data_IF_764111903832
#
_entry.id   IF_764111903832
#
_cell.length_a   1.000
_cell.length_b   1.000
_cell.length_c   1.000
_cell.angle_alpha   90.00
_cell.angle_beta   90.00
_cell.angle_gamma   90.00
#
_symmetry.space_group_name_H-M   'P 1'
#
loop_
_entity.id
_entity.type
_entity.pdbx_description
1 polymer ?
#
# COMPACT_ATOMS: atom_id res chain seq x y z
N UNK A 1 -2.99 30.05 -13.47
CA UNK A 1 -2.41 28.35 -13.43
C UNK A 1 -2.23 28.63 -15.02
N UNK A 2 -1.47 27.85 -15.15
CA UNK A 2 -1.53 27.48 -16.48
C UNK A 2 -2.19 26.66 -16.93
N UNK A 3 -2.47 26.05 -17.75
CA UNK A 3 -3.75 25.08 -18.83
C UNK A 3 -2.85 23.48 -18.85
N UNK A 4 -1.53 24.25 -19.37
CA UNK A 4 -0.76 22.89 -19.34
C UNK A 4 -0.39 22.41 -18.02
N UNK A 5 -0.12 23.13 -16.85
CA UNK A 5 0.12 22.55 -15.21
C UNK A 5 -1.23 21.43 -15.03
N UNK A 6 -2.33 21.89 -14.93
CA UNK A 6 -3.91 21.24 -15.18
C UNK A 6 -4.01 19.81 -15.83
N UNK A 7 -3.79 20.25 -17.08
CA UNK A 7 -3.68 18.71 -17.73
C UNK A 7 -2.72 17.79 -17.59
N UNK A 8 -1.59 17.88 -17.18
CA UNK A 8 -0.09 16.93 -16.50
C UNK A 8 -0.80 16.51 -15.42
N UNK A 9 -1.42 17.29 -14.48
CA UNK A 9 -2.19 16.75 -12.95
C UNK A 9 -2.77 15.87 -13.21
N UNK A 10 -3.93 15.90 -14.25
CA UNK A 10 -4.78 15.11 -14.26
C UNK A 10 -4.55 13.99 -14.90
N UNK A 11 -3.80 14.28 -16.12
CA UNK A 11 -3.01 12.67 -16.72
C UNK A 11 -2.59 12.12 -15.78
N UNK A 12 -1.58 13.08 -14.99
CA UNK A 12 -0.79 12.38 -13.97
C UNK A 12 -1.44 11.66 -12.58
N UNK A 13 -2.63 11.64 -12.24
CA UNK A 13 -3.68 11.63 -11.66
C UNK A 13 -4.12 10.45 -12.06
N UNK A 14 -4.79 10.37 -13.56
CA UNK A 14 -5.54 9.13 -14.06
C UNK A 14 -4.59 8.04 -14.39
N UNK A 15 -3.26 8.27 -14.55
CA UNK A 15 -2.67 7.41 -14.92
C UNK A 15 -2.52 6.83 -13.34
N UNK A 16 -2.22 7.21 -12.16
CA UNK A 16 -1.53 6.89 -11.12
C UNK A 16 -3.10 6.06 -10.51
N UNK A 17 -4.27 6.64 -10.60
CA UNK A 17 -5.45 5.75 -10.16
C UNK A 17 -5.54 4.48 -10.87
N UNK A 18 -5.53 4.42 -12.18
CA UNK A 18 -5.32 3.32 -12.71
C UNK A 18 -4.04 2.77 -12.79
N UNK A 19 -3.07 2.85 -12.26
CA UNK A 19 -1.85 1.72 -11.82
C UNK A 19 -2.25 1.29 -10.26
N UNK A 20 -3.03 2.47 -9.56
CA UNK A 20 -3.42 2.00 -8.08
C UNK A 20 -4.31 0.78 -8.23
N UNK A 21 -5.60 0.87 -9.30
CA UNK A 21 -6.19 -0.18 -9.48
C UNK A 21 -5.61 -1.63 -10.00
N UNK A 22 -4.85 -1.89 -10.64
CA UNK A 22 -4.52 -2.51 -11.55
C UNK A 22 -3.47 -3.25 -10.03
N UNK A 23 -2.72 -2.66 -9.68
CA UNK A 23 -2.02 -3.10 -7.98
C UNK A 23 -2.77 -3.86 -6.92
N UNK A 24 -4.09 -3.37 -7.16
CA UNK A 24 -5.18 -4.01 -6.32
C UNK A 24 -5.83 -5.00 -6.80
N UNK A 25 -6.11 -4.94 -8.03
CA UNK A 25 -6.53 -6.24 -9.18
C UNK A 25 -5.38 -7.43 -8.98
N UNK A 26 -3.94 -6.88 -9.31
CA UNK A 26 -2.92 -7.83 -9.65
C UNK A 26 -2.75 -8.40 -8.59
N UNK A 27 -2.87 -7.52 -7.04
CA UNK A 27 -2.37 -8.20 -5.73
C UNK A 27 -3.83 -9.00 -5.30
N UNK A 28 -4.94 -8.96 -5.57
CA UNK A 28 -6.35 -10.03 -5.59
C UNK A 28 -6.22 -10.81 -5.95
N UNK A 29 -5.69 -11.16 -7.53
CA UNK A 29 -5.13 -12.54 -8.16
C UNK A 29 -3.92 -13.06 -7.52
N UNK A 30 -2.89 -12.51 -7.39
CA UNK A 30 -1.48 -13.34 -6.60
C UNK A 30 -2.13 -13.51 -5.31
N UNK A 31 -2.66 -12.83 -4.22
CA UNK A 31 -3.54 -13.04 -3.07
C UNK A 31 -4.28 -14.79 -2.62
N UNK A 32 -4.98 -14.71 -3.35
CA UNK A 32 -6.16 -15.65 -3.19
C UNK A 32 -5.76 -16.71 -2.02
N UNK A 33 -5.56 -17.87 -2.28
CA UNK A 33 -5.48 -18.73 -1.04
C UNK A 33 -4.26 -18.92 -0.45
N UNK A 34 -3.15 -18.08 -1.74
CA UNK A 34 -1.68 -18.81 -1.10
C UNK A 34 -1.73 -17.48 -0.35
N UNK A 35 -1.56 -16.65 -0.82
CA UNK A 35 -0.99 -15.36 0.51
C UNK A 35 -2.27 -15.75 1.66
N UNK A 36 -3.16 -15.94 1.75
CA UNK A 36 -3.60 -16.37 2.91
C UNK A 36 -3.36 -16.87 3.95
N UNK A 37 -2.59 -18.10 3.03
CA UNK A 37 -1.80 -19.37 3.61
C UNK A 37 -0.56 -18.88 4.60
N UNK A 38 0.17 -18.06 3.89
CA UNK A 38 1.22 -17.03 3.81
C UNK A 38 1.06 -16.19 5.14
N UNK A 39 -0.01 -15.53 5.18
CA UNK A 39 0.01 -14.60 5.84
C UNK A 39 -0.78 -15.40 7.40
N UNK A 40 -1.39 -16.48 7.34
CA UNK A 40 -1.87 -17.07 8.71
C UNK A 40 -0.41 -18.06 9.01
N UNK A 41 0.00 -18.76 8.05
CA UNK A 41 1.55 -19.23 8.91
C UNK A 41 2.62 -18.00 9.21
N UNK A 42 2.66 -16.88 8.58
CA UNK A 42 3.26 -15.70 9.56
C UNK A 42 2.85 -15.40 10.62
N UNK A 43 1.80 -15.20 10.21
CA UNK A 43 1.38 -14.51 12.33
C UNK A 43 0.63 -15.61 13.04
N UNK A 44 0.85 -16.72 12.56
CA UNK A 44 0.74 -18.14 13.75
C UNK A 44 1.80 -17.89 15.03
N UNK A 45 2.56 -17.72 14.70
CA UNK A 45 4.43 -16.62 15.59
C UNK A 45 4.25 -15.54 15.79
N UNK A 46 4.08 -15.11 17.02
CA UNK A 46 4.33 -13.92 17.06
C UNK A 46 5.93 -13.35 17.22
N UNK A 47 6.82 -13.77 17.50
CA UNK A 47 7.95 -14.01 16.80
C UNK A 47 8.39 -13.87 15.30
N UNK A 48 7.59 -14.66 14.88
CA UNK A 48 7.75 -14.65 13.15
C UNK A 48 6.99 -13.45 12.45
N UNK A 49 6.20 -12.99 12.64
CA UNK A 49 5.36 -11.66 12.60
C UNK A 49 6.40 -10.51 12.75
N UNK A 50 7.07 -10.59 13.96
CA UNK A 50 8.07 -9.22 14.23
C UNK A 50 8.91 -9.31 13.02
N UNK A 51 9.47 -10.19 12.91
CA UNK A 51 10.85 -10.21 11.95
C UNK A 51 10.44 -10.40 10.83
N UNK A 52 9.34 -10.70 10.58
CA UNK A 52 8.56 -10.20 8.76
C UNK A 52 8.42 -9.06 9.17
N UNK A 53 7.62 -8.06 9.79
CA UNK A 53 7.60 -6.84 9.49
C UNK A 53 8.41 -6.13 9.25
N UNK A 54 9.67 -6.45 10.12
CA UNK A 54 10.80 -5.72 10.23
C UNK A 54 11.49 -5.73 9.15
N UNK A 55 11.44 -6.89 8.57
CA UNK A 55 12.58 -6.87 7.65
C UNK A 55 11.59 -6.28 5.89
N UNK A 56 10.44 -5.97 6.08
CA UNK A 56 9.83 -5.58 5.15
C UNK A 56 9.97 -4.36 5.62
N UNK A 57 9.97 -3.48 6.48
CA UNK A 57 10.27 -2.21 7.16
C UNK A 57 11.52 -1.99 6.40
N UNK A 58 12.39 -3.12 6.81
CA UNK A 58 14.12 -2.66 6.32
C UNK A 58 13.93 -2.45 4.76
N UNK A 59 13.22 -3.25 4.24
CA UNK A 59 13.24 -3.90 2.43
C UNK A 59 12.58 -1.87 1.84
N UNK A 60 11.24 -1.52 2.62
CA UNK A 60 10.68 -0.48 2.21
C UNK A 60 12.06 0.70 2.45
N UNK A 61 12.70 0.92 3.29
CA UNK A 61 13.64 1.68 4.16
C UNK A 61 13.34 3.00 4.03
N UNK A 62 12.45 3.71 3.68
CA UNK A 62 11.81 5.07 2.71
C UNK A 62 10.78 4.98 4.31
N UNK A 63 10.41 6.17 4.79
CA UNK A 63 9.56 6.57 5.64
C UNK A 63 8.63 7.34 5.58
N UNK A 64 9.21 8.00 4.13
CA UNK A 64 8.24 8.78 2.73
C UNK A 64 7.20 8.17 1.98
N UNK A 65 8.09 6.99 1.67
CA UNK A 65 6.90 5.71 1.34
C UNK A 65 6.10 5.18 2.01
N UNK A 66 6.47 5.03 3.47
CA UNK A 66 5.63 4.14 4.02
C UNK A 66 3.99 5.57 4.52
N UNK A 67 5.14 6.45 5.04
CA UNK A 67 3.75 7.92 4.93
C UNK A 67 2.87 7.81 3.72
N UNK A 68 3.39 7.78 2.87
CA UNK A 68 2.37 8.27 1.28
C UNK A 68 1.69 6.77 1.19
N UNK A 69 1.93 5.59 1.81
CA UNK A 69 0.51 4.79 1.72
C UNK A 69 0.38 4.71 2.69
N UNK A 70 -0.19 5.21 4.10
CA UNK A 70 -0.83 5.19 5.08
C UNK A 70 -1.58 6.68 4.56
N UNK A 71 -1.36 7.68 3.93
CA UNK A 71 -1.82 8.82 3.56
C UNK A 71 -2.87 8.55 2.64
N UNK A 72 -2.82 7.01 1.87
CA UNK A 72 -3.34 6.84 0.86
C UNK A 72 -4.07 5.80 1.28
N UNK A 73 -4.56 4.86 2.60
CA UNK A 73 -5.04 4.16 3.02
C UNK A 73 -5.79 4.72 3.31
N UNK A 74 -5.30 6.08 4.61
CA UNK A 74 -6.71 6.49 4.98
C UNK A 74 -7.76 7.57 4.29
N UNK A 75 -7.38 7.70 3.62
CA UNK A 75 -8.05 8.23 1.94
C UNK A 75 -8.79 7.65 1.53
N UNK A 76 -8.45 6.11 0.87
CA UNK A 76 -9.28 4.98 1.10
C UNK A 76 -10.59 4.78 1.53
N UNK A 77 -10.49 5.28 2.91
CA UNK A 77 -10.96 4.74 4.35
C UNK A 77 -10.62 3.57 4.82
N UNK A 78 -9.99 2.59 4.25
CA UNK A 78 -9.25 1.72 5.03
C UNK A 78 -8.46 1.53 6.22
N UNK A 79 -7.99 2.82 6.57
CA UNK A 79 -7.65 3.09 8.04
C UNK A 79 -8.11 4.46 8.41
N UNK A 80 -8.47 4.43 10.07
CA UNK A 80 -8.67 5.57 10.44
C UNK A 80 -7.32 6.30 11.18
N UNK A 81 -7.23 8.26 10.85
CA UNK A 81 -6.15 8.70 11.53
C UNK A 81 -5.88 8.54 13.08
N UNK A 82 -6.44 7.83 13.26
CA UNK A 82 -6.12 7.14 14.78
C UNK A 82 -5.47 6.25 14.96
N UNK A 83 -5.49 5.18 13.40
CA UNK A 83 -4.58 3.96 13.55
C UNK A 83 -3.49 4.49 12.37
N UNK A 84 -3.33 5.52 12.00
CA UNK A 84 -2.19 6.43 11.24
C UNK A 84 -1.18 6.56 12.16
N UNK A 85 -1.50 6.73 13.47
CA UNK A 85 -0.47 7.73 14.32
C UNK A 85 0.01 7.02 15.74
#
# INVERSE_FOLDING_TARGET
>A
MDLSLILKLLGGLALFLYGMQMMSDGLEKAAGDRLKTILEKLTSNRILGVIVGALITAAIQSSSATTVMVIGFVNARLMSLQQAV
#
